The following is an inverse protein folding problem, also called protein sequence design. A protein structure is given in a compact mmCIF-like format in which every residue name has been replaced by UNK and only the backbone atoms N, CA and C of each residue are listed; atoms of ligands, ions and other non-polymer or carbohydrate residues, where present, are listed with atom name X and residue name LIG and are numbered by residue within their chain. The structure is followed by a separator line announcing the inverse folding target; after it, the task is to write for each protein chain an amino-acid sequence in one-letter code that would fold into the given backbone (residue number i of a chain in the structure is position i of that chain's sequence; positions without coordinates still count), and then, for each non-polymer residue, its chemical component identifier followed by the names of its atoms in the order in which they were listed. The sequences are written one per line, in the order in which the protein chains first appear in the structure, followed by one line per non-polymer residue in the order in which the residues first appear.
data_IF_429220438570
#
_entry.id   IF_429220438570
#
_cell.length_a   1.000
_cell.length_b   1.000
_cell.length_c   1.000
_cell.angle_alpha   90.00
_cell.angle_beta   90.00
_cell.angle_gamma   90.00
#
_symmetry.space_group_name_H-M   'P 1'
#
loop_
_entity.id
_entity.type
_entity.pdbx_description
1 polymer ?
#
# COMPACT_ATOMS: atom_id res chain seq x y z
N UNK A 1 3.40 14.71 -21.89
CA UNK A 1 2.26 14.19 -21.64
C UNK A 1 1.45 14.45 -21.28
N UNK A 2 0.02 14.57 -20.91
CA UNK A 2 -0.75 14.80 -20.19
C UNK A 2 -1.75 13.90 -19.27
N UNK A 3 -1.88 14.45 -18.49
CA UNK A 3 -1.58 13.59 -17.20
C UNK A 3 -3.22 14.07 -16.50
N UNK A 4 -3.41 12.44 -16.32
CA UNK A 4 -5.17 12.98 -15.76
C UNK A 4 -5.31 12.48 -13.99
N UNK A 5 -5.63 14.22 -13.24
CA UNK A 5 -5.27 13.35 -11.23
C UNK A 5 -7.36 13.19 -11.17
N UNK A 6 -7.88 12.95 -12.06
CA UNK A 6 -9.22 13.13 -11.66
C UNK A 6 -8.99 11.76 -10.60
N UNK A 7 -8.60 10.99 -10.82
CA UNK A 7 -8.70 9.44 -9.71
C UNK A 7 -7.77 9.76 -9.09
N UNK A 8 -6.55 10.66 -8.76
CA UNK A 8 -5.58 10.33 -7.57
C UNK A 8 -6.35 11.73 -6.51
N UNK A 9 -7.56 12.78 -7.20
CA UNK A 9 -8.04 13.70 -6.64
C UNK A 9 -9.11 12.87 -5.54
N UNK A 10 -9.64 12.12 -6.22
CA UNK A 10 -10.46 11.25 -5.24
C UNK A 10 -10.32 10.25 -4.39
N UNK A 11 -9.09 9.82 -4.66
CA UNK A 11 -8.48 8.78 -4.00
C UNK A 11 -7.65 10.01 -2.78
N UNK A 12 -7.47 11.09 -3.13
CA UNK A 12 -6.99 11.92 -1.91
C UNK A 12 -8.15 12.33 -0.67
N UNK A 13 -9.12 12.72 -1.08
CA UNK A 13 -10.31 12.77 -0.30
C UNK A 13 -10.91 11.47 0.38
N UNK A 14 -10.90 10.69 -0.31
CA UNK A 14 -10.80 9.14 0.70
C UNK A 14 -9.97 8.67 1.62
N UNK A 15 -8.77 9.22 1.57
CA UNK A 15 -7.34 9.32 2.19
C UNK A 15 -7.75 10.20 3.73
N UNK A 16 -8.49 11.11 3.17
CA UNK A 16 -8.12 12.43 4.35
C UNK A 16 -9.30 11.68 5.13
N UNK A 17 -9.98 11.21 4.72
CA UNK A 17 -11.47 10.94 5.56
C UNK A 17 -11.15 9.52 6.16
N UNK A 18 -10.56 8.29 5.73
CA UNK A 18 -9.87 7.62 6.64
C UNK A 18 -8.95 7.88 7.82
N UNK A 19 -8.24 8.99 7.38
CA UNK A 19 -6.96 9.11 8.35
C UNK A 19 -7.53 10.02 9.74
N UNK A 20 -9.44 11.00 8.80
CA UNK A 20 -9.23 11.56 10.43
C UNK A 20 -10.08 10.52 11.14
N UNK A 21 -10.92 9.49 10.28
CA UNK A 21 -12.05 8.40 11.03
C UNK A 21 -10.64 7.60 12.24
N UNK A 22 -9.29 7.21 11.59
CA UNK A 22 -8.27 6.65 11.98
C UNK A 22 -7.72 7.43 13.00
N UNK A 23 -7.56 8.55 13.20
CA UNK A 23 -7.02 9.88 14.25
C UNK A 23 -8.36 9.76 15.65
N UNK A 24 -9.58 9.54 14.97
CA UNK A 24 -9.99 10.15 16.18
C UNK A 24 -10.35 8.87 16.90
N UNK A 25 -9.91 7.39 16.64
CA UNK A 25 -10.10 6.38 17.90
C UNK A 25 -8.59 6.21 18.95
N UNK A 26 -9.00 5.67 19.27
CA UNK A 26 -7.65 4.86 20.58
C UNK A 26 -7.73 3.26 20.14
N UNK A 27 -6.62 3.85 19.67
CA UNK A 27 -6.10 2.15 18.98
C UNK A 27 -5.57 1.38 20.02
N UNK A 28 -5.56 -0.21 20.43
CA UNK A 28 -5.13 -0.79 20.84
C UNK A 28 -3.26 -0.78 20.13
N UNK A 29 -2.30 -1.23 20.80
CA UNK A 29 -1.26 -0.91 20.16
C UNK A 29 -0.37 -2.40 19.88
N UNK A 30 -1.56 -2.67 18.89
CA UNK A 30 -1.17 -4.08 18.64
C UNK A 30 -0.47 -3.97 16.57
N UNK A 31 0.17 -5.16 16.04
CA UNK A 31 0.75 -5.08 15.25
C UNK A 31 0.16 -4.90 14.16
N UNK A 32 -1.39 -5.14 13.86
CA UNK A 32 -2.21 -4.77 12.73
C UNK A 32 -2.37 -3.46 12.59
N UNK A 33 -2.89 -2.72 14.02
CA UNK A 33 -3.11 -1.36 13.61
C UNK A 33 -1.66 -0.27 13.62
N UNK A 34 -0.84 -1.04 13.66
CA UNK A 34 0.60 -0.10 13.67
C UNK A 34 0.73 -0.31 11.77
N UNK A 35 0.87 -1.56 11.34
CA UNK A 35 0.61 -1.72 9.89
C UNK A 35 -0.20 -0.69 8.80
N UNK A 36 -1.60 -1.32 9.60
CA UNK A 36 -2.59 -0.25 8.94
C UNK A 36 -2.43 1.01 8.97
N UNK A 37 -1.86 2.22 10.04
CA UNK A 37 -1.57 3.71 10.33
C UNK A 37 -0.48 3.97 9.15
N UNK A 38 0.68 2.70 9.23
CA UNK A 38 1.64 2.95 8.39
C UNK A 38 1.41 2.75 6.97
N UNK A 39 0.33 1.75 6.57
CA UNK A 39 0.07 2.07 5.10
C UNK A 39 -0.75 3.17 4.81
N UNK A 40 -1.60 3.92 5.24
CA UNK A 40 -2.47 4.81 5.18
C UNK A 40 -1.47 6.22 4.74
N UNK A 41 -0.58 6.11 5.72
CA UNK A 41 0.81 7.39 5.78
C UNK A 41 1.24 7.02 4.53
N UNK A 42 1.87 5.62 4.13
CA UNK A 42 2.66 5.45 2.66
C UNK A 42 1.97 5.39 1.46
N UNK A 43 0.91 5.33 1.48
CA UNK A 43 -0.17 6.01 0.60
C UNK A 43 -0.26 7.42 0.27
N UNK A 44 -0.34 8.03 1.41
CA UNK A 44 -0.68 9.44 1.80
C UNK A 44 0.64 10.10 0.77
N UNK A 45 2.02 9.40 1.39
CA UNK A 45 3.20 10.26 0.37
C UNK A 45 2.91 9.46 -0.81
N UNK A 46 2.71 8.41 -0.99
CA UNK A 46 2.80 7.88 -2.46
C UNK A 46 1.60 8.30 -3.50
N UNK A 47 0.58 8.99 -2.91
CA UNK A 47 -0.26 10.16 -3.63
C UNK A 47 0.24 11.33 -3.76
N UNK A 48 1.15 11.67 -3.50
CA UNK A 48 1.00 13.43 -3.18
C UNK A 48 2.62 13.01 -4.30
N UNK A 49 3.19 12.64 -3.92
CA UNK A 49 4.61 12.05 -4.94
C UNK A 49 4.27 11.68 -6.24
N UNK A 50 2.94 10.78 -6.45
CA UNK A 50 2.29 10.71 -7.53
C UNK A 50 2.21 11.67 -8.96
N UNK A 51 1.18 12.66 -8.05
CA UNK A 51 0.95 13.86 -8.64
C UNK A 51 1.92 14.49 -8.61
N UNK A 52 2.94 15.26 -7.84
CA UNK A 52 4.00 16.25 -8.00
C UNK A 52 4.50 15.48 -8.89
N UNK A 53 5.30 14.19 -9.00
CA UNK A 53 6.41 13.99 -9.86
C UNK A 53 5.92 14.03 -11.26
N UNK A 54 4.73 13.72 -12.00
CA UNK A 54 3.65 13.58 -13.04
C UNK A 54 3.49 15.10 -13.18
N UNK A 55 3.35 15.86 -12.62
CA UNK A 55 3.28 17.66 -12.65
C UNK A 55 4.90 18.33 -13.36
N UNK A 56 5.35 17.96 -12.28
CA UNK A 56 7.14 18.25 -12.52
C UNK A 56 7.71 17.43 -13.57
N UNK A 57 7.40 16.18 -13.85
CA UNK A 57 7.91 15.57 -15.08
C UNK A 57 6.89 16.13 -16.68
N UNK A 58 5.97 16.26 -16.40
CA UNK A 58 5.07 17.20 -17.74
C UNK A 58 5.76 18.85 -17.97
N UNK A 59 6.44 19.30 -16.65
CA UNK A 59 6.95 20.40 -17.23
C UNK A 59 8.13 20.78 -16.43
N UNK A 60 9.13 19.59 -17.26
CA UNK A 60 10.93 19.26 -16.72
C UNK A 60 11.31 20.58 -16.65
N UNK A 61 11.42 21.32 -17.94
CA UNK A 61 12.48 22.49 -17.96
C UNK A 61 11.91 23.36 -16.96
N UNK A 62 11.42 23.47 -16.38
CA UNK A 62 10.63 24.54 -15.09
C UNK A 62 11.47 24.15 -14.06
N UNK A 63 11.89 22.71 -13.53
CA UNK A 63 12.56 22.59 -12.30
C UNK A 63 13.89 22.12 -12.70
N UNK A 64 14.70 22.35 -11.60
CA UNK A 64 16.28 21.81 -11.59
C UNK A 64 16.32 20.34 -11.53
N UNK A 65 16.89 19.68 -11.86
CA UNK A 65 17.29 17.59 -12.29
C UNK A 65 17.12 17.37 -11.11
N UNK A 66 18.01 18.19 -10.34
CA UNK A 66 18.11 17.75 -8.69
C UNK A 66 16.81 16.83 -7.73
N UNK A 67 16.05 18.26 -8.25
CA UNK A 67 14.42 18.01 -7.52
C UNK A 67 13.37 17.42 -8.36
N UNK A 68 13.64 17.39 -9.40
CA UNK A 68 13.03 15.97 -10.82
C UNK A 68 13.47 14.67 -9.79
N UNK A 69 14.68 13.92 -9.64
CA UNK A 69 15.60 13.33 -9.21
C UNK A 69 14.70 13.16 -7.86
N UNK A 70 14.93 13.70 -7.01
CA UNK A 70 14.22 13.68 -5.36
C UNK A 70 12.81 13.25 -5.12
N UNK A 71 12.17 14.25 -6.23
CA UNK A 71 10.48 13.58 -6.15
C UNK A 71 10.26 12.31 -6.47
N UNK A 72 10.80 12.07 -7.86
CA UNK A 72 10.36 10.93 -8.49
C UNK A 72 10.87 9.66 -7.56
N UNK A 73 12.48 9.99 -6.86
CA UNK A 73 13.05 8.60 -5.86
C UNK A 73 11.88 8.58 -4.73
N UNK A 74 10.80 9.80 -3.94
CA UNK A 74 10.50 9.64 -3.07
C UNK A 74 9.20 8.76 -3.85
N UNK A 75 8.17 9.05 -4.95
CA UNK A 75 7.45 8.31 -5.74
C UNK A 75 7.39 6.96 -6.01
N UNK A 76 8.81 6.37 -6.49
CA UNK A 76 9.28 5.15 -6.34
C UNK A 76 9.17 4.23 -5.20
N UNK A 77 10.18 4.70 -4.19
CA UNK A 77 9.86 4.59 -3.09
C UNK A 77 8.73 4.37 -2.10
N UNK A 78 8.15 5.19 -1.80
CA UNK A 78 6.23 5.08 -1.47
C UNK A 78 5.65 4.38 -2.55
N UNK A 79 5.92 3.68 -3.38
CA UNK A 79 5.29 2.91 -4.00
C UNK A 79 5.48 1.26 -3.36
N UNK A 80 6.97 1.31 -3.10
CA UNK A 80 7.54 -0.30 -2.67
C UNK A 80 7.41 -0.78 -1.61
N UNK A 81 7.57 0.67 -0.68
CA UNK A 81 7.12 0.11 0.81
C UNK A 81 5.80 0.18 0.92
N UNK A 82 4.40 0.81 0.56
CA UNK A 82 3.09 0.67 0.14
C UNK A 82 3.01 -0.70 0.24
N UNK A 83 3.21 -1.32 -0.77
CA UNK A 83 3.22 -2.83 -1.03
C UNK A 83 3.58 -3.58 0.05
N UNK A 84 4.76 -3.35 0.43
CA UNK A 84 5.42 -3.95 1.71
C UNK A 84 4.76 -3.72 2.91
N UNK A 85 3.97 -2.60 2.92
CA UNK A 85 3.43 -2.54 4.16
C UNK A 85 1.50 -3.03 4.00
N UNK A 86 1.39 -2.63 3.09
CA UNK A 86 0.30 -3.97 2.60
C UNK A 86 0.53 -5.28 2.86
N UNK A 87 1.14 -5.80 2.57
CA UNK A 87 1.69 -7.42 2.94
C UNK A 87 2.01 -7.40 4.43
N UNK A 88 2.24 -6.80 5.14
CA UNK A 88 2.39 -6.83 6.46
C UNK A 88 1.55 -6.26 7.31
N UNK A 89 0.30 -5.58 6.87
CA UNK A 89 -0.79 -5.78 7.84
C UNK A 89 -1.69 -7.11 7.10
N UNK A 90 -1.33 -7.07 6.35
CA UNK A 90 -2.30 -9.27 6.07
C UNK A 90 -1.33 -10.16 6.72
N UNK A 91 -0.56 -9.75 7.13
CA UNK A 91 0.67 -10.93 7.50
C UNK A 91 0.53 -10.87 9.10
N UNK A 92 0.37 -9.21 9.42
CA UNK A 92 -0.33 -9.25 11.12
C UNK A 92 -1.98 -10.07 11.40
N UNK A 93 -2.65 -9.54 10.65
CA UNK A 93 -4.33 -10.23 10.52
C UNK A 93 -4.25 -11.37 10.53
N UNK A 94 -3.93 -12.26 9.69
CA UNK A 94 -3.76 -13.70 9.84
C UNK A 94 -3.08 -14.37 10.66
N UNK A 95 -2.05 -13.50 11.42
CA UNK A 95 -0.83 -14.06 12.19
C UNK A 95 -1.72 -13.90 13.79
N UNK A 96 -2.97 -13.12 13.92
CA UNK A 96 -3.44 -12.90 15.54
C UNK A 96 -4.75 -13.82 15.26
N UNK A 97 -4.93 -14.47 13.91
CA UNK A 97 -6.25 -15.48 13.92
C UNK A 97 -5.44 -16.93 14.66
N UNK A 98 -4.21 -16.83 14.63
CA UNK A 98 -3.40 -18.22 15.29
C UNK A 98 -2.12 -18.27 15.43
N UNK A 99 -1.32 -19.53 15.54
CA UNK A 99 -0.13 -19.51 15.85
C UNK A 99 0.19 -19.64 14.31
N UNK A 100 0.56 -18.81 13.88
CA UNK A 100 0.95 -19.33 12.03
C UNK A 100 2.63 -18.92 11.97
N UNK A 101 3.55 -19.84 11.44
CA UNK A 101 4.92 -19.40 11.55
C UNK A 101 5.28 -18.14 10.30
N UNK A 102 5.73 -17.45 11.07
CA UNK A 102 6.14 -15.88 10.36
C UNK A 102 7.22 -16.13 9.00
N UNK A 103 7.12 -15.97 8.02
CA UNK A 103 8.32 -15.83 7.09
C UNK A 103 9.06 -15.14 7.55
N UNK A 104 10.91 -16.02 7.31
CA UNK A 104 11.63 -14.96 8.00
C UNK A 104 11.81 -13.26 7.29
N UNK A 105 11.49 -12.72 8.32
CA UNK A 105 11.51 -11.25 8.04
C UNK A 105 12.62 -10.70 7.04
N UNK A 106 13.94 -10.89 7.42
CA UNK A 106 14.47 -10.34 6.51
C UNK A 106 14.46 -11.45 4.91
N UNK A 107 13.48 -12.43 4.56
CA UNK A 107 13.43 -12.93 3.21
C UNK A 107 12.47 -11.83 2.77
N UNK A 108 11.41 -11.34 3.90
CA UNK A 108 10.43 -10.03 2.63
C UNK A 108 10.82 -9.21 2.69
N UNK A 109 11.66 -8.87 3.88
CA UNK A 109 11.84 -7.29 3.42
C UNK A 109 13.33 -6.86 2.48
N UNK A 110 13.96 -8.27 2.36
CA UNK A 110 14.99 -8.28 1.15
C UNK A 110 14.37 -7.38 -0.29
N UNK A 111 13.50 -7.85 -0.69
CA UNK A 111 13.30 -7.59 -2.12
C UNK A 111 13.36 -5.42 -2.07
N UNK A 112 12.67 -5.69 -1.01
CA UNK A 112 11.98 -3.96 -0.92
C UNK A 112 13.42 -3.39 -0.94
N UNK A 113 14.24 -3.76 0.14
CA UNK A 113 15.55 -2.71 0.95
C UNK A 113 16.26 -2.87 -0.45
N UNK A 114 16.89 -4.25 -1.96
CA UNK A 114 17.49 -3.82 -2.56
C UNK A 114 16.87 -3.01 -3.91
N UNK A 115 15.11 -3.00 -3.91
CA UNK A 115 14.88 -2.23 -5.23
C UNK A 115 14.58 -0.68 -4.56
N UNK A 116 14.97 -0.34 -3.28
CA UNK A 116 15.21 1.01 -2.64
C UNK A 116 16.49 1.41 -2.83
N UNK A 117 17.56 0.47 -2.68
CA UNK A 117 18.94 1.01 -3.57
C UNK A 117 19.39 1.06 -4.63
N UNK A 118 18.63 0.40 -5.35
CA UNK A 118 18.54 0.77 -7.04
C UNK A 118 18.21 2.23 -7.37
N UNK A 119 16.93 2.06 -6.61
CA UNK A 119 15.93 3.33 -6.97
C UNK A 119 17.02 4.54 -6.37
N UNK A 120 17.22 4.31 -5.18
CA UNK A 120 18.17 5.71 -4.91
C UNK A 120 19.68 5.68 -5.49
N UNK A 121 19.72 4.82 -6.20
CA UNK A 121 21.34 4.87 -6.90
C UNK A 121 21.11 5.61 -8.59
N UNK A 122 19.66 5.90 -8.92
CA UNK A 122 19.28 5.92 -10.14
C UNK A 122 19.80 7.40 -10.53
N UNK A 123 20.13 8.02 -10.03
CA UNK A 123 20.36 9.57 -9.97
C UNK A 123 22.08 9.46 -10.45
N UNK A 124 22.74 8.78 -10.15
CA UNK A 124 24.30 8.18 -10.40
C UNK A 124 24.51 7.24 -11.20
N UNK A 125 23.57 6.22 -11.83
CA UNK A 125 23.66 5.23 -12.50
C UNK A 125 22.67 4.95 -13.62
N UNK A 126 21.38 5.93 -13.76
CA UNK A 126 20.32 6.02 -14.29
C UNK A 126 19.66 4.21 -14.60
N UNK A 127 20.01 3.58 -13.90
CA UNK A 127 19.17 1.95 -13.94
C UNK A 127 18.11 1.95 -13.64
N UNK A 128 17.27 2.59 -12.95
CA UNK A 128 15.94 2.50 -12.56
C UNK A 128 15.18 3.73 -13.51
N UNK A 129 16.08 4.84 -13.61
CA UNK A 129 15.66 6.00 -14.30
C UNK A 129 16.54 6.94 -14.51
N UNK A 130 16.25 7.89 -15.29
CA UNK A 130 17.48 9.46 -15.50
C UNK A 130 16.43 10.04 -16.62
N UNK A 131 16.74 11.17 -15.81
CA UNK A 131 16.25 12.62 -16.47
C UNK A 131 17.49 13.29 -16.90
N UNK A 132 17.09 13.50 -18.43
CA UNK A 132 17.88 14.58 -19.01
C UNK A 132 16.96 16.21 -19.37
N UNK A 133 17.78 16.58 -20.46
CA UNK A 133 16.98 17.90 -21.50
C UNK A 133 15.97 17.21 -22.50
N UNK A 134 15.45 16.07 -22.34
CA UNK A 134 14.37 15.81 -22.92
C UNK A 134 13.19 15.37 -21.83
N UNK A 135 13.14 15.07 -20.61
CA UNK A 135 12.76 15.00 -19.42
C UNK A 135 13.02 13.30 -18.87
N UNK A 136 12.11 12.46 -18.47
CA UNK A 136 12.22 11.46 -17.42
C UNK A 136 12.25 10.20 -18.81
N UNK A 137 13.22 9.56 -18.30
CA UNK A 137 13.22 8.39 -19.15
C UNK A 137 13.33 7.08 -18.31
N UNK A 138 12.45 5.82 -18.53
CA UNK A 138 12.58 4.47 -17.57
C UNK A 138 13.87 4.09 -18.09
N UNK A 139 15.27 3.72 -17.02
CA UNK A 139 16.19 2.47 -17.31
C UNK A 139 16.05 1.61 -17.65
N UNK A 140 17.05 0.83 -17.92
CA UNK A 140 16.97 -0.82 -18.38
C UNK A 140 16.59 -1.41 -16.75
N UNK A 141 16.43 -1.43 -15.53
CA UNK A 141 16.28 -2.02 -14.56
C UNK A 141 14.31 -1.22 -13.79
N UNK A 142 14.04 -0.33 -14.79
CA UNK A 142 12.99 0.34 -14.27
C UNK A 142 11.74 -1.01 -14.13
N UNK A 143 11.37 -2.33 -14.75
CA UNK A 143 10.39 -3.17 -14.26
C UNK A 143 10.77 -3.86 -13.25
N UNK A 144 11.85 -3.79 -12.33
CA UNK A 144 12.05 -4.34 -10.89
C UNK A 144 11.01 -3.78 -10.02
N UNK A 145 10.55 -2.48 -9.87
CA UNK A 145 9.12 -1.71 -9.10
C UNK A 145 8.70 -2.41 -9.41
N UNK A 146 7.75 -2.96 -10.59
CA UNK A 146 6.67 -3.53 -10.81
C UNK A 146 6.72 -5.37 -10.35
N UNK A 147 8.26 -5.61 -10.36
CA UNK A 147 8.39 -6.87 -10.17
C UNK A 147 8.68 -7.55 -8.49
N UNK A 148 8.73 -6.00 -7.62
CA UNK A 148 8.61 -5.89 -6.78
C UNK A 148 6.96 -5.73 -5.85
N UNK A 149 6.39 -5.06 -6.41
CA UNK A 149 4.61 -5.22 -5.95
C UNK A 149 4.35 -6.39 -6.21
N UNK A 150 4.20 -7.49 -7.84
CA UNK A 150 3.96 -8.70 -7.55
C UNK A 150 4.50 -9.33 -6.95
N UNK A 151 5.39 -9.17 -6.32
CA UNK A 151 6.28 -10.27 -5.13
C UNK A 151 4.92 -9.96 -3.76
N UNK A 152 5.00 -9.27 -3.21
CA UNK A 152 4.06 -8.48 -2.01
C UNK A 152 2.65 -9.14 -2.59
N UNK A 153 2.53 -8.86 -3.76
CA UNK A 153 1.21 -8.99 -4.41
C UNK A 153 0.84 -10.69 -4.24
N UNK A 154 1.66 -11.14 -4.52
CA UNK A 154 1.38 -13.01 -4.55
C UNK A 154 1.99 -13.19 -3.52
N UNK A 155 3.18 -12.93 -2.46
CA UNK A 155 2.75 -13.24 -1.09
C UNK A 155 1.15 -12.85 -0.33
N UNK A 156 1.02 -12.23 -0.54
CA UNK A 156 -0.42 -11.72 0.27
C UNK A 156 -1.86 -12.53 -0.20
N UNK A 157 -1.77 -13.05 -1.18
CA UNK A 157 -2.30 -14.18 -1.90
C UNK A 157 -2.19 -15.22 -1.38
N UNK A 158 -0.56 -15.72 -1.45
CA UNK A 158 -0.98 -17.47 -0.87
C UNK A 158 -1.12 -17.11 0.66
N UNK A 159 -0.89 -16.20 1.51
CA UNK A 159 -0.63 -16.07 2.86
C UNK A 159 -2.16 -16.03 3.16
N UNK A 160 -3.35 -15.19 2.77
CA UNK A 160 -4.65 -15.13 2.74
C UNK A 160 -5.29 -16.46 1.89
N UNK A 161 -4.85 -17.09 0.97
CA UNK A 161 -5.04 -18.52 0.97
C UNK A 161 -4.82 -19.44 2.45
N UNK A 162 -3.97 -19.21 2.80
CA UNK A 162 -3.36 -20.11 4.10
C UNK A 162 -4.07 -19.65 5.22
N UNK A 163 -4.58 -18.54 5.23
CA UNK A 163 -5.13 -17.82 6.43
C UNK A 163 -6.67 -18.22 6.24
N UNK A 164 -7.53 -18.41 5.07
CA UNK A 164 -8.61 -18.98 4.59
C UNK A 164 -8.40 -20.14 5.24
N UNK A 165 -7.89 -20.87 4.36
CA UNK A 165 -8.45 -22.64 4.68
C UNK A 165 -7.77 -23.27 6.37
N UNK A 166 -6.87 -22.33 6.79
CA UNK A 166 -6.47 -22.90 8.64
C UNK A 166 -7.16 -22.54 9.16
N UNK A 167 -7.64 -21.17 9.56
CA UNK A 167 -8.42 -19.86 10.30
C UNK A 167 -10.04 -20.12 9.85
N UNK A 168 -10.65 -20.27 11.29
CA UNK A 168 -12.24 -18.94 11.04
C UNK A 168 -12.39 -17.80 10.40
N UNK A 169 -12.95 -17.36 9.69
CA UNK A 169 -13.26 -15.95 9.49
C UNK A 169 -15.11 -16.08 9.00
N UNK A 170 -15.17 -15.31 9.31
CA UNK A 170 -16.85 -14.87 9.13
C UNK A 170 -17.26 -14.19 7.11
N UNK A 171 -18.10 -14.63 7.17
CA UNK A 171 -18.05 -14.26 5.23
C UNK A 171 -17.62 -12.80 4.73
N UNK A 172 -17.89 -12.11 5.71
CA UNK A 172 -17.52 -10.61 5.29
C UNK A 172 -16.01 -9.97 5.41
N UNK A 173 -15.72 -10.67 6.29
CA UNK A 173 -13.78 -11.34 6.76
C UNK A 173 -13.15 -11.67 5.57
N UNK A 174 -13.59 -13.03 4.90
CA UNK A 174 -13.20 -13.73 3.70
C UNK A 174 -13.70 -12.96 2.42
N UNK A 175 -14.65 -12.33 2.33
CA UNK A 175 -15.06 -11.42 1.06
C UNK A 175 -14.11 -10.43 0.84
N UNK A 176 -13.72 -9.61 2.19
CA UNK A 176 -12.36 -8.85 2.18
C UNK A 176 -11.36 -9.07 1.82
N UNK A 177 -10.88 -9.77 2.35
CA UNK A 177 -9.24 -10.47 2.18
C UNK A 177 -9.15 -10.65 0.51
N UNK A 178 -10.09 -11.64 0.24
CA UNK A 178 -10.39 -11.98 -0.98
C UNK A 178 -10.45 -10.60 -2.22
N UNK A 179 -11.20 -9.39 -1.63
CA UNK A 179 -11.85 -8.11 -2.97
C UNK A 179 -10.26 -7.20 -2.68
N UNK A 180 -9.71 -7.26 -1.04
CA UNK A 180 -8.64 -6.21 -1.35
C UNK A 180 -7.58 -6.88 -2.52
N UNK A 181 -7.40 -7.83 -2.50
CA UNK A 181 -6.25 -8.22 -3.32
C UNK A 181 -6.82 -8.22 -4.78
N UNK A 182 -7.78 -8.82 -4.97
CA UNK A 182 -8.57 -8.82 -6.16
C UNK A 182 -8.46 -7.80 -7.21
N UNK A 183 -9.24 -6.59 -6.24
CA UNK A 183 -9.13 -5.12 -6.43
C UNK A 183 -7.52 -4.62 -7.34
N UNK A 184 -6.87 -5.07 -6.59
CA UNK A 184 -5.10 -4.95 -6.58
C UNK A 184 -4.95 -5.44 -7.85
N UNK A 185 -5.01 -6.77 -8.28
CA UNK A 185 -4.96 -7.40 -9.71
C UNK A 185 -6.01 -6.84 -10.62
N UNK A 186 -6.99 -6.11 -10.57
CA UNK A 186 -7.70 -5.22 -11.49
C UNK A 186 -6.65 -3.56 -11.91
N UNK A 187 -6.69 -3.31 -10.59
CA UNK A 187 -5.36 -2.43 -10.97
C UNK A 187 -4.84 -2.34 -11.86
N UNK A 188 -3.33 -3.02 -11.52
CA UNK A 188 -2.37 -3.62 -11.84
C UNK A 188 -2.87 -3.95 -13.69
N UNK A 189 -3.50 -4.24 -13.74
CA UNK A 189 -4.08 -4.81 -15.33
C UNK A 189 -5.07 -3.20 -15.71
N UNK A 190 -5.35 -3.02 -15.19
CA UNK A 190 -5.83 -1.29 -15.94
C UNK A 190 -4.73 -0.38 -16.03
N UNK A 191 -3.41 -0.50 -14.78
CA UNK A 191 -2.48 0.10 -14.93
C UNK A 191 -2.06 0.08 -16.34
N UNK A 192 -1.68 -0.91 -16.73
CA UNK A 192 -0.77 -1.46 -18.27
C UNK A 192 -1.63 -0.75 -19.51
N UNK A 193 -2.89 -0.31 -18.93
CA UNK A 193 -3.31 0.34 -20.27
C UNK A 193 -3.62 1.48 -20.15
N UNK A 194 -3.73 2.12 -19.25
CA UNK A 194 -4.49 3.43 -18.91
C UNK A 194 -3.31 4.38 -17.95
N UNK A 195 -1.81 4.12 -19.03
CA UNK A 195 -0.63 4.45 -18.14
C UNK A 195 -0.83 6.13 -18.02
N UNK A 196 -1.48 7.23 -18.60
CA UNK A 196 -1.67 8.61 -18.05
C UNK A 196 -2.42 8.94 -17.44
N UNK A 197 -3.48 7.77 -16.77
CA UNK A 197 -3.88 7.81 -15.59
C UNK A 197 -3.77 7.70 -14.43
N UNK A 198 -3.66 8.55 -13.36
CA UNK A 198 -2.82 7.97 -12.13
C UNK A 198 -4.01 7.15 -11.31
N UNK A 199 -4.26 6.13 -11.68
CA UNK A 199 -5.61 4.96 -11.57
C UNK A 199 -4.82 3.90 -10.60
N UNK A 200 -3.82 3.76 -10.10
CA UNK A 200 -3.42 3.22 -9.00
C UNK A 200 -3.33 3.20 -7.54
N UNK A 201 -3.42 4.71 -7.40
CA UNK A 201 -3.28 5.23 -5.81
C UNK A 201 -5.21 4.37 -5.98
N UNK A 202 -5.87 4.73 -6.67
CA UNK A 202 -7.43 4.49 -6.30
C UNK A 202 -7.73 3.13 -6.50
N UNK A 203 -7.22 1.98 -6.66
CA UNK A 203 -7.20 1.22 -6.49
C UNK A 203 -6.50 0.07 -5.27
N UNK A 204 -5.78 0.82 -4.68
CA UNK A 204 -4.86 0.82 -3.54
C UNK A 204 -5.85 1.16 -2.53
N UNK A 205 -6.69 2.66 -2.84
CA UNK A 205 -7.39 3.08 -1.58
C UNK A 205 -8.72 2.50 -1.65
N UNK A 206 -8.94 1.90 -2.43
CA UNK A 206 -10.35 0.45 -2.52
C UNK A 206 -9.70 -0.44 -1.42
N UNK A 207 -8.59 -0.87 -1.85
CA UNK A 207 -8.09 -2.14 -1.16
C UNK A 207 -8.20 -1.78 -0.05
N UNK A 208 -7.48 -0.85 0.34
CA UNK A 208 -7.70 0.32 2.02
C UNK A 208 -8.60 0.10 2.67
N UNK A 209 -9.66 0.72 2.03
CA UNK A 209 -11.12 1.33 2.30
C UNK A 209 -11.90 -0.27 2.55
N UNK A 210 -11.81 -1.36 1.67
CA UNK A 210 -12.14 -2.48 2.25
C UNK A 210 -11.85 -3.47 3.16
N UNK A 211 -10.15 -3.35 2.95
CA UNK A 211 -9.07 -3.66 4.59
C UNK A 211 -10.41 -2.93 5.73
N UNK A 212 -10.38 -1.64 6.17
CA UNK A 212 -10.47 -1.01 6.79
C UNK A 212 -12.12 -1.05 7.28
N UNK A 213 -13.02 -1.24 6.34
CA UNK A 213 -14.61 -1.64 6.94
C UNK A 213 -14.60 -3.08 7.32
N UNK A 214 -13.54 -4.03 7.58
CA UNK A 214 -13.97 -5.27 7.67
C UNK A 214 -12.82 -5.51 8.94
N UNK A 215 -12.20 -4.72 9.08
CA UNK A 215 -11.02 -5.45 10.13
C UNK A 215 -10.93 -3.80 11.23
N UNK A 216 -11.46 -2.67 10.83
CA UNK A 216 -10.62 -1.57 11.44
C UNK A 216 -12.01 -1.14 11.91
N UNK A 217 -12.75 -1.47 11.64
CA UNK A 217 -14.28 -1.15 11.97
C UNK A 217 -14.20 -0.77 13.79
N UNK A 218 -14.43 -0.17 14.47
CA UNK A 218 -14.86 -0.43 15.69
C UNK A 218 -16.26 -1.46 16.36
N UNK A 219 -17.20 -0.59 15.47
CA UNK A 219 -18.52 -1.47 15.64
C UNK A 219 -18.50 -2.72 16.09
N UNK A 220 -17.55 -3.49 15.00
CA UNK A 220 -17.65 -4.64 15.23
C UNK A 220 -16.86 -5.15 16.16
N UNK A 221 -15.91 -4.58 17.31
CA UNK A 221 -14.62 -4.75 18.13
C UNK A 221 -15.52 -4.26 19.62
N UNK A 222 -16.83 -3.42 19.56
CA UNK A 222 -16.89 -2.70 20.73
C UNK A 222 -18.59 -2.88 20.69
N UNK A 223 -19.03 -3.67 21.90
CA UNK A 223 -20.43 -3.52 22.60
C UNK A 223 -20.87 -2.29 22.55
N UNK A 224 -21.78 -1.72 21.63
CA UNK A 224 -22.30 -0.39 21.61
C UNK A 224 -23.20 -0.09 22.96
N UNK A 225 -23.66 -0.52 23.71
CA UNK A 225 -24.49 -0.71 25.24
C UNK A 225 -23.45 -0.19 26.28
N UNK A 226 -22.16 -0.65 25.90
CA UNK A 226 -21.28 -0.62 26.92
C UNK A 226 -19.96 0.04 27.26
N UNK A 227 -19.68 0.39 25.65
CA UNK A 227 -18.60 0.73 25.51
C UNK A 227 -17.18 -0.29 25.55
N UNK A 228 -17.16 -0.91 25.72
CA UNK A 228 -16.51 -2.09 26.08
C UNK A 228 -16.16 -2.92 24.74
N UNK A 229 -15.19 -3.33 25.12
CA UNK A 229 -14.52 -4.49 23.81
C UNK A 229 -15.80 -6.08 23.64
N UNK A 230 -16.28 -6.60 22.69
CA UNK A 230 -17.28 -7.38 22.57
C UNK A 230 -16.57 -9.17 23.09
N UNK A 231 -17.12 -9.45 23.37
CA UNK A 231 -16.68 -11.17 23.92
C UNK A 231 -15.65 -11.71 23.03
N UNK A 232 -16.31 -11.73 21.48
CA UNK A 232 -15.02 -12.30 20.43
C UNK A 232 -13.96 -11.69 20.12
N UNK A 233 -14.13 -10.48 20.59
CA UNK A 233 -12.49 -9.40 20.43
C UNK A 233 -12.12 -9.24 21.72
N UNK A 234 -12.36 -9.81 23.09
CA UNK A 234 -11.75 -9.60 24.01
C UNK A 234 -11.09 -10.79 24.74
N UNK A 235 -11.66 -11.89 24.26
CA UNK A 235 -10.92 -13.51 24.29
C UNK A 235 -10.00 -14.07 23.90
N UNK A 236 -9.15 -13.35 23.03
CA UNK A 236 -7.88 -13.38 22.40
C UNK A 236 -6.92 -12.56 24.15
N UNK A 237 -7.18 -12.04 24.04
CA UNK A 237 -6.31 -11.10 25.47
C UNK A 237 -6.25 -11.71 26.96
N UNK A 238 -7.56 -12.41 27.25
CA UNK A 238 -8.04 -13.02 28.53
C UNK A 238 -7.10 -14.43 28.24
N UNK A 239 -6.13 -14.69 27.45
CA UNK A 239 -5.74 -16.26 27.16
C UNK A 239 -4.34 -15.82 27.60
#
# INVERSE_FOLDING_TARGET
MIYHYEFALASAVVLILLCILSLRRVYLPIRRNFFFRALLGAEGLTLVFDIVSSEMDAHHLLFPSGLLYAVNTAFFLGFIWRSFLDFSYIEALVHERGRFSRFPRWLVELPAILTSILILSSPLTGLVFSIDAQGYHSGLLYRIIYANAYFYLLLMMLLSYIGLRRFYWNPVEKASLIGAWAVLVVGYIVRMYAAPYLVMNSFYMLAILIQYFAFQNPDIFIDRKTGALNYATATPYLR
#
